data_IF_327053222141
#
_entry.id   IF_327053222141
#
_cell.length_a   1.000
_cell.length_b   1.000
_cell.length_c   1.000
_cell.angle_alpha   90.00
_cell.angle_beta   90.00
_cell.angle_gamma   90.00
#
_symmetry.space_group_name_H-M   'P 1'
#
loop_
_entity.id
_entity.type
_entity.pdbx_description
1 polymer ?
#
# COMPACT_ATOMS: atom_id res chain seq x y z
N UNK A 1 18.98 2.99 -9.63
CA UNK A 1 17.53 3.32 -9.81
C UNK A 1 17.42 3.81 -11.59
N UNK A 2 16.24 3.57 -12.44
CA UNK A 2 15.87 4.04 -13.80
C UNK A 2 15.80 5.14 -13.73
N UNK A 3 15.72 6.00 -14.48
CA UNK A 3 15.44 7.31 -14.75
C UNK A 3 13.68 7.33 -15.01
N UNK A 4 13.00 6.34 -15.02
CA UNK A 4 11.54 6.64 -15.05
C UNK A 4 10.63 6.37 -13.77
N UNK A 5 11.83 5.11 -12.95
CA UNK A 5 11.57 5.18 -11.17
C UNK A 5 11.40 6.64 -10.50
N UNK A 6 12.49 7.14 -11.29
CA UNK A 6 12.85 9.06 -10.44
C UNK A 6 11.40 9.74 -10.97
N UNK A 7 11.07 9.66 -11.92
CA UNK A 7 9.91 10.30 -12.71
C UNK A 7 8.78 9.80 -11.70
N UNK A 8 8.09 8.51 -11.37
CA UNK A 8 6.60 8.20 -11.12
C UNK A 8 7.24 8.64 -9.63
N UNK A 9 8.23 8.53 -8.81
CA UNK A 9 8.06 9.20 -7.64
C UNK A 9 8.54 10.36 -7.27
N UNK A 10 8.76 11.27 -8.44
CA UNK A 10 8.30 12.72 -8.28
C UNK A 10 6.86 13.04 -8.53
N UNK A 11 6.25 12.37 -9.23
CA UNK A 11 4.54 11.86 -9.37
C UNK A 11 3.73 11.93 -8.32
N UNK A 12 4.37 11.41 -7.32
CA UNK A 12 3.41 10.87 -5.93
C UNK A 12 3.65 12.23 -4.95
N UNK A 13 1.87 12.45 -5.34
CA UNK A 13 1.51 14.26 -4.43
C UNK A 13 1.05 13.25 -3.20
N UNK A 14 1.96 13.50 -2.45
CA UNK A 14 1.07 12.97 -0.55
C UNK A 14 0.33 14.00 -0.48
N UNK A 15 -0.73 13.36 -0.71
CA UNK A 15 -2.36 14.21 0.24
C UNK A 15 -1.98 14.36 1.17
N UNK A 16 -2.27 15.43 2.13
CA UNK A 16 -2.14 15.75 3.31
C UNK A 16 -3.28 15.22 4.07
N UNK A 17 -3.26 14.56 5.09
CA UNK A 17 -4.18 13.59 5.55
C UNK A 17 -5.63 14.51 5.35
N UNK A 18 -6.74 14.02 5.22
CA UNK A 18 -7.70 14.90 4.87
C UNK A 18 -8.88 13.47 4.98
N UNK A 19 -9.51 13.53 5.64
CA UNK A 19 -10.62 12.80 5.87
C UNK A 19 -11.89 13.08 5.54
N UNK A 20 -12.79 12.44 5.30
CA UNK A 20 -14.30 12.28 4.60
C UNK A 20 -15.18 11.31 5.62
N UNK A 21 -16.44 11.98 6.13
CA UNK A 21 -17.49 10.88 6.57
C UNK A 21 -17.99 10.12 5.61
N UNK A 22 -17.41 8.69 5.68
CA UNK A 22 -18.25 7.55 4.61
C UNK A 22 -19.18 6.53 5.38
N UNK A 23 -20.41 6.23 4.93
CA UNK A 23 -20.78 5.35 5.19
C UNK A 23 -20.66 4.09 5.30
N UNK A 24 -20.95 3.03 6.47
CA UNK A 24 -20.18 1.38 6.43
C UNK A 24 -20.48 0.52 5.47
N UNK A 25 -21.81 0.92 4.40
CA UNK A 25 -22.40 0.52 3.46
C UNK A 25 -21.55 0.79 1.81
N UNK A 26 -20.78 1.85 2.06
CA UNK A 26 -19.88 2.26 0.93
C UNK A 26 -18.34 1.79 1.13
N UNK A 27 -18.07 1.15 2.22
CA UNK A 27 -16.82 0.44 2.03
C UNK A 27 -17.31 -1.29 2.01
N UNK A 28 -16.06 -1.62 1.21
CA UNK A 28 -16.21 -2.94 1.09
C UNK A 28 -15.91 -3.99 2.35
N UNK A 29 -16.43 -4.94 2.73
CA UNK A 29 -17.07 -5.28 3.39
C UNK A 29 -15.43 -6.65 3.86
N UNK A 30 -14.59 -6.64 2.86
CA UNK A 30 -13.26 -7.26 3.06
C UNK A 30 -12.00 -6.93 3.73
N UNK A 31 -12.34 -5.01 3.55
CA UNK A 31 -11.44 -4.55 3.81
C UNK A 31 -10.83 -4.24 5.29
N UNK A 32 -11.87 -4.66 6.05
CA UNK A 32 -11.43 -5.47 7.48
C UNK A 32 -10.54 -6.46 8.08
N UNK A 33 -11.02 -7.27 6.90
CA UNK A 33 -9.84 -8.47 7.07
C UNK A 33 -8.57 -8.24 6.19
N UNK A 34 -8.29 -7.45 5.32
CA UNK A 34 -7.21 -6.47 4.82
C UNK A 34 -6.70 -5.65 5.96
N UNK A 35 -7.27 -4.86 6.69
CA UNK A 35 -6.91 -4.35 8.20
C UNK A 35 -6.05 -5.19 8.96
N UNK A 36 -6.75 -6.25 9.23
CA UNK A 36 -6.22 -7.26 10.23
C UNK A 36 -4.85 -8.03 9.85
N UNK A 37 -4.84 -7.91 8.89
CA UNK A 37 -3.71 -8.85 8.01
C UNK A 37 -2.61 -7.49 8.39
N UNK A 38 -2.13 -6.28 7.98
CA UNK A 38 -1.65 -5.45 8.58
C UNK A 38 -1.36 -5.96 9.94
N UNK A 39 -2.10 -5.65 11.27
CA UNK A 39 -1.90 -5.67 12.40
C UNK A 39 -0.99 -7.33 12.97
N UNK A 40 -1.48 -8.29 12.15
CA UNK A 40 -0.85 -9.85 12.16
C UNK A 40 0.71 -9.30 11.86
N UNK A 41 1.14 -8.88 10.73
CA UNK A 41 2.39 -8.38 9.97
C UNK A 41 3.35 -7.60 11.11
N UNK A 42 2.27 -6.71 11.68
CA UNK A 42 3.51 -5.63 12.89
C UNK A 42 3.28 -6.60 14.56
N UNK A 43 2.72 -7.62 14.35
CA UNK A 43 3.08 -8.57 15.48
C UNK A 43 4.04 -9.38 15.12
N UNK A 44 4.14 -9.92 14.03
CA UNK A 44 5.44 -10.73 13.81
C UNK A 44 6.72 -10.14 13.26
N UNK A 45 6.87 -9.05 13.50
CA UNK A 45 7.62 -7.43 12.69
C UNK A 45 8.05 -8.08 11.81
N UNK A 46 7.26 -8.30 10.60
CA UNK A 46 7.42 -8.26 8.91
C UNK A 46 7.15 -7.41 8.18
N UNK A 47 8.37 -6.71 7.78
CA UNK A 47 7.70 -5.93 6.51
C UNK A 47 7.02 -6.22 5.43
N UNK A 48 6.07 -5.23 5.74
CA UNK A 48 5.56 -5.46 4.18
C UNK A 48 5.98 -5.59 2.87
N UNK A 49 6.02 -5.85 2.51
CA UNK A 49 6.72 -5.38 0.43
C UNK A 49 6.14 -4.41 0.08
N UNK A 50 6.85 -3.62 -0.72
CA UNK A 50 5.97 -2.43 -1.26
C UNK A 50 5.70 -3.30 -2.65
N UNK A 51 4.92 -2.01 -3.40
CA UNK A 51 4.57 -2.26 -4.84
C UNK A 51 5.93 -2.59 -5.83
N UNK A 52 6.59 -1.51 -5.57
CA UNK A 52 7.92 -1.55 -6.66
C UNK A 52 8.93 -2.97 -5.64
N UNK A 53 8.93 -3.92 -4.33
CA UNK A 53 9.42 -5.07 -4.47
C UNK A 53 8.61 -6.23 -5.09
N UNK A 54 7.22 -6.29 -5.05
CA UNK A 54 6.96 -7.41 -5.62
C UNK A 54 7.15 -7.30 -7.29
N UNK A 55 6.48 -6.07 -7.84
CA UNK A 55 6.85 -5.86 -9.45
C UNK A 55 8.69 -6.64 -9.65
N UNK A 56 10.03 -6.46 -8.82
CA UNK A 56 10.63 -6.64 -9.14
C UNK A 56 11.03 -8.73 -8.66
N UNK A 57 10.39 -8.69 -7.83
CA UNK A 57 9.67 -10.11 -7.44
C UNK A 57 9.14 -10.69 -8.65
N UNK A 58 8.32 -10.29 -9.65
CA UNK A 58 8.05 -10.92 -10.66
C UNK A 58 8.55 -10.46 -11.96
N UNK A 59 9.81 -9.74 -12.49
CA UNK A 59 10.35 -9.45 -13.15
C UNK A 59 11.56 -10.72 -13.06
N UNK A 60 11.82 -11.30 -12.09
CA UNK A 60 13.37 -12.18 -11.61
C UNK A 60 12.49 -13.63 -11.44
N UNK A 61 11.55 -13.88 -12.13
CA UNK A 61 10.94 -15.30 -11.78
C UNK A 61 10.46 -15.65 -12.90
#
# INVERSE_FOLDING_TARGET
MNDYQQFLEAKIKLAPVFGFEIDETEINPAYFLDSVSYLKAAEEQVSMPTLFDLAELELAA
#
